data_IF_002468600609
#
_entry.id   IF_002468600609
#
_cell.length_a   1.000
_cell.length_b   1.000
_cell.length_c   1.000
_cell.angle_alpha   90.00
_cell.angle_beta   90.00
_cell.angle_gamma   90.00
#
_symmetry.space_group_name_H-M   'P 1'
#
loop_
_entity.id
_entity.type
_entity.pdbx_description
1 polymer ?
#
# COMPACT_ATOMS: atom_id res chain seq x y z
N UNK A 1 -16.89 4.35 3.88
CA UNK A 1 -15.29 4.40 3.27
C UNK A 1 -15.03 3.30 2.31
N UNK A 2 -14.45 3.60 1.21
CA UNK A 2 -13.97 2.51 0.33
C UNK A 2 -12.89 1.40 0.89
N UNK A 3 -13.23 0.62 0.41
CA UNK A 3 -12.25 -0.35 1.01
C UNK A 3 -11.04 -0.97 -0.35
N UNK A 4 -12.23 -1.00 -1.12
CA UNK A 4 -11.34 -1.74 -2.85
C UNK A 4 -12.12 -0.72 -3.73
N UNK A 5 -11.54 -0.86 -4.80
CA UNK A 5 -12.23 -0.97 -6.49
C UNK A 5 -11.89 -2.04 -7.30
N UNK A 6 -13.13 -2.33 -7.66
CA UNK A 6 -12.63 -3.54 -8.60
C UNK A 6 -13.54 -3.34 -10.21
N UNK A 7 -12.68 -3.39 -11.09
CA UNK A 7 -13.09 -2.64 -12.19
C UNK A 7 -12.33 -2.79 -13.70
N UNK A 8 -12.59 -2.10 -14.59
CA UNK A 8 -11.44 -2.11 -15.74
C UNK A 8 -10.74 -0.74 -15.50
N UNK A 9 -9.33 -1.13 -15.42
CA UNK A 9 -8.00 -0.22 -15.77
C UNK A 9 -8.22 0.83 -16.98
N UNK A 10 -8.80 1.80 -16.66
CA UNK A 10 -9.18 2.75 -17.93
C UNK A 10 -8.04 3.67 -18.16
N UNK A 11 -7.30 3.87 -17.39
CA UNK A 11 -6.00 4.62 -17.62
C UNK A 11 -4.97 4.31 -16.33
N UNK A 12 -3.30 4.02 -16.42
CA UNK A 12 -2.70 3.75 -15.85
C UNK A 12 -1.34 4.40 -16.20
N UNK A 13 -0.65 5.09 -14.90
CA UNK A 13 0.40 5.84 -15.22
C UNK A 13 1.28 5.86 -14.11
N UNK A 14 2.46 5.53 -14.02
CA UNK A 14 3.38 5.45 -12.50
C UNK A 14 2.73 5.81 -11.81
N UNK A 15 2.05 7.19 -11.41
CA UNK A 15 1.98 7.57 -10.30
C UNK A 15 -0.06 7.36 -9.96
N UNK A 16 -0.52 7.15 -11.02
CA UNK A 16 -1.54 7.04 -10.87
C UNK A 16 -2.64 6.53 -11.55
N UNK A 17 -3.56 5.63 -11.43
CA UNK A 17 -4.67 4.86 -12.23
C UNK A 17 -5.84 5.74 -11.94
N UNK A 18 -7.02 5.07 -13.18
CA UNK A 18 -8.53 5.30 -13.16
C UNK A 18 -8.77 3.68 -13.35
N UNK A 19 -9.90 3.85 -12.07
CA UNK A 19 -10.33 2.16 -12.45
C UNK A 19 -12.01 2.18 -12.23
N UNK A 20 -12.41 1.97 -13.47
CA UNK A 20 -13.96 2.41 -13.93
C UNK A 20 -14.26 0.77 -13.46
N UNK A 21 -15.50 1.43 -12.16
CA UNK A 21 -16.24 0.33 -11.66
C UNK A 21 -17.78 0.22 -12.08
N UNK A 22 -18.03 0.21 -13.48
CA UNK A 22 -19.08 0.17 -14.18
C UNK A 22 -20.17 1.65 -14.73
N UNK A 23 -18.58 2.79 -14.83
CA UNK A 23 -19.55 3.89 -15.24
C UNK A 23 -19.33 4.94 -14.47
N UNK A 24 -18.38 4.37 -13.44
CA UNK A 24 -17.81 6.05 -11.98
C UNK A 24 -16.53 5.25 -12.37
N UNK A 25 -15.34 6.16 -12.86
CA UNK A 25 -13.70 6.12 -13.06
C UNK A 25 -13.43 7.17 -11.64
N UNK A 26 -12.93 6.23 -10.84
CA UNK A 26 -12.23 6.66 -9.86
C UNK A 26 -10.52 6.77 -9.51
N UNK A 27 -10.05 7.62 -9.59
CA UNK A 27 -8.46 8.21 -9.82
C UNK A 27 -7.55 7.97 -8.56
N UNK A 28 -6.93 7.15 -8.56
CA UNK A 28 -6.38 6.45 -7.27
C UNK A 28 -4.92 6.59 -7.79
N UNK A 29 -4.15 7.20 -6.71
CA UNK A 29 -2.75 7.94 -6.52
C UNK A 29 -1.73 5.96 -6.16
N UNK A 30 -1.26 5.78 -6.94
CA UNK A 30 -0.36 4.52 -6.74
C UNK A 30 1.12 5.15 -6.40
N UNK A 31 1.63 3.49 -5.70
CA UNK A 31 3.43 3.51 -6.09
C UNK A 31 3.66 2.87 -7.25
N UNK A 32 5.15 2.89 -6.90
CA UNK A 32 5.46 2.22 -8.55
C UNK A 32 5.32 0.64 -8.68
N UNK A 33 5.28 0.18 -6.93
CA UNK A 33 5.12 -1.13 -6.98
C UNK A 33 3.80 -1.69 -7.60
N UNK A 34 2.43 -1.05 -7.19
CA UNK A 34 1.18 -0.91 -7.98
C UNK A 34 1.26 -0.64 -9.14
N UNK A 35 2.16 -0.10 -9.67
CA UNK A 35 1.78 0.66 -11.20
C UNK A 35 2.53 -0.51 -12.06
N UNK A 36 3.48 -1.51 -11.50
CA UNK A 36 4.12 -2.49 -11.88
C UNK A 36 3.03 -4.02 -11.86
N UNK A 37 2.63 -4.21 -11.08
CA UNK A 37 2.10 -5.18 -10.60
C UNK A 37 0.43 -5.00 -11.57
N UNK A 38 0.07 -3.77 -11.92
CA UNK A 38 -1.13 -3.66 -12.28
C UNK A 38 -0.90 -4.00 -14.16
N UNK A 39 0.24 -3.54 -14.68
CA UNK A 39 0.46 -3.47 -16.16
C UNK A 39 0.37 -4.37 -16.79
N UNK A 40 -0.25 -4.28 -18.08
CA UNK A 40 -0.61 -5.45 -19.01
C UNK A 40 -1.96 -6.16 -18.24
N UNK A 41 -2.52 -5.96 -17.41
CA UNK A 41 -3.78 -6.14 -16.49
C UNK A 41 -4.74 -5.14 -17.36
N UNK A 42 -6.09 -6.16 -17.58
CA UNK A 42 -7.10 -5.29 -18.14
C UNK A 42 -8.41 -4.53 -17.22
N UNK A 43 -8.50 -5.64 -16.34
CA UNK A 43 -9.11 -5.52 -15.00
C UNK A 43 -8.32 -5.55 -13.73
N UNK A 44 -8.86 -5.21 -12.37
CA UNK A 44 -8.07 -5.50 -11.56
C UNK A 44 -8.93 -4.96 -10.43
N UNK A 45 -8.60 -5.58 -8.94
CA UNK A 45 -8.83 -5.41 -7.96
C UNK A 45 -7.87 -4.68 -7.03
N UNK A 46 -8.33 -3.47 -7.00
CA UNK A 46 -6.82 -2.00 -6.02
C UNK A 46 -7.60 -2.12 -4.81
N UNK A 47 -7.02 -2.29 -3.54
CA UNK A 47 -6.83 -2.04 -2.80
C UNK A 47 -6.90 -0.59 -2.14
N UNK A 48 -7.88 0.21 -1.25
CA UNK A 48 -8.00 1.61 -1.29
C UNK A 48 -7.87 2.24 0.16
N UNK A 49 -7.06 3.23 0.05
CA UNK A 49 -6.98 3.95 1.34
C UNK A 49 -7.53 5.76 1.40
N UNK A 50 -8.36 6.16 2.02
CA UNK A 50 -8.62 7.21 1.54
C UNK A 50 -8.31 8.35 2.64
N UNK A 51 -8.10 9.41 2.05
CA UNK A 51 -7.61 10.45 2.94
C UNK A 51 -8.55 11.67 2.51
N UNK A 52 -9.57 11.68 3.79
CA UNK A 52 -10.03 12.79 3.40
C UNK A 52 -9.91 14.05 4.15
N UNK A 53 -9.84 15.15 3.82
CA UNK A 53 -9.24 16.26 4.65
C UNK A 53 -10.70 17.39 4.20
N UNK A 54 -10.70 18.48 4.88
CA UNK A 54 -11.68 19.51 4.63
C UNK A 54 -11.49 19.77 2.99
N UNK A 55 -10.46 20.26 2.37
CA UNK A 55 -10.41 20.49 1.23
C UNK A 55 -10.42 19.43 0.00
N UNK A 56 -9.99 18.50 0.31
CA UNK A 56 -9.39 17.64 -0.37
C UNK A 56 -10.24 16.09 -0.29
N UNK A 57 -10.35 15.21 -0.85
CA UNK A 57 -9.93 13.61 -1.15
C UNK A 57 -9.82 13.05 -2.28
N UNK A 58 -8.87 12.28 -1.39
CA UNK A 58 -7.80 11.39 -2.01
C UNK A 58 -8.09 9.91 -2.08
N UNK A 59 -7.47 9.22 -2.84
CA UNK A 59 -7.21 7.78 -2.68
C UNK A 59 -6.28 7.08 -3.16
N UNK A 60 -5.42 6.42 -2.58
CA UNK A 60 -4.51 5.37 -2.69
C UNK A 60 -4.45 4.59 -3.13
N UNK A 61 -4.23 3.66 -4.07
CA UNK A 61 -4.50 2.49 -4.19
C UNK A 61 -3.37 1.85 -4.34
N UNK A 62 -3.63 -0.01 -3.60
CA UNK A 62 -2.55 -0.98 -3.74
C UNK A 62 -3.25 -2.19 -4.35
N UNK A 63 -2.00 -3.16 -4.95
CA UNK A 63 -2.20 -3.98 -5.58
C UNK A 63 -2.54 -5.29 -4.59
N UNK A 64 -1.93 -5.38 -2.89
CA UNK A 64 -2.29 -5.70 -2.23
C UNK A 64 -2.25 -5.29 -1.21
N UNK A 65 -2.49 -6.10 0.48
CA UNK A 65 -2.63 -5.45 1.57
C UNK A 65 -1.55 -5.34 2.18
N UNK A 66 -0.53 -6.30 2.11
CA UNK A 66 0.92 -5.97 3.03
C UNK A 66 1.33 -4.73 2.37
N UNK A 67 1.21 -4.30 0.94
CA UNK A 67 2.17 -2.99 0.87
C UNK A 67 0.69 -2.08 1.18
N UNK A 68 -0.48 -1.63 1.29
CA UNK A 68 -1.61 -1.10 2.28
C UNK A 68 -0.99 -0.73 3.51
N UNK A 69 -0.42 -1.57 4.32
CA UNK A 69 -0.35 -2.11 5.77
C UNK A 69 0.71 -1.37 5.68
N UNK A 70 1.84 -1.18 5.04
CA UNK A 70 2.86 -0.26 5.39
C UNK A 70 2.68 0.93 5.25
N UNK A 71 1.89 1.09 4.52
CA UNK A 71 1.44 2.79 4.06
C UNK A 71 1.01 3.45 5.04
N UNK A 72 0.06 2.52 5.72
CA UNK A 72 -1.03 2.92 6.80
C UNK A 72 0.07 2.87 7.78
N UNK A 73 0.84 2.35 8.66
CA UNK A 73 2.10 2.10 9.12
C UNK A 73 2.87 3.90 8.97
N UNK A 74 3.60 3.66 7.53
CA UNK A 74 4.20 5.04 7.30
C UNK A 74 3.41 6.31 7.87
N UNK A 75 2.47 6.50 7.50
CA UNK A 75 1.17 7.54 7.49
C UNK A 75 1.19 7.92 8.88
N UNK A 76 1.24 7.11 10.07
CA UNK A 76 1.18 7.05 11.23
C UNK A 76 2.23 7.87 12.08
N UNK A 77 3.40 7.52 11.14
CA UNK A 77 4.41 8.14 11.70
C UNK A 77 4.75 9.86 11.47
N UNK A 78 4.77 10.66 12.71
CA UNK A 78 4.57 11.58 12.71
C UNK A 78 5.94 12.61 11.73
N UNK A 79 5.60 13.41 10.69
CA UNK A 79 6.76 13.87 9.31
C UNK A 79 6.62 12.78 8.59
N UNK A 80 5.87 11.96 7.96
CA UNK A 80 5.12 11.41 7.04
C UNK A 80 3.99 11.54 6.63
N UNK A 81 3.72 12.10 5.66
CA UNK A 81 2.47 12.00 4.94
C UNK A 81 2.31 11.28 3.68
N UNK A 82 0.76 11.41 3.57
CA UNK A 82 0.47 9.89 2.39
C UNK A 82 1.63 10.26 1.08
N UNK A 83 1.98 11.61 0.59
CA UNK A 83 3.00 11.65 -0.60
C UNK A 83 3.90 11.23 -0.33
N UNK A 84 4.51 11.33 0.60
CA UNK A 84 6.10 11.34 1.51
C UNK A 84 5.88 9.86 1.54
N UNK A 85 4.71 9.38 1.97
CA UNK A 85 5.12 7.47 2.26
C UNK A 85 4.81 6.40 0.94
N UNK A 86 4.11 7.08 -0.22
CA UNK A 86 3.85 6.25 -1.68
C UNK A 86 5.33 6.82 -2.40
N UNK A 87 6.16 7.48 -1.84
CA UNK A 87 7.41 7.82 -2.49
C UNK A 87 8.59 6.53 -1.80
N UNK A 88 8.10 6.38 -0.50
CA UNK A 88 9.13 5.30 -0.05
C UNK A 88 8.79 3.73 -0.76
N UNK A 89 7.30 3.86 -0.77
CA UNK A 89 7.08 2.53 -1.29
C UNK A 89 6.87 2.51 -2.86
N UNK A 90 7.10 3.04 -3.42
CA UNK A 90 7.98 3.29 -4.67
C UNK A 90 9.43 3.12 -5.22
N UNK A 91 10.36 3.68 -3.70
CA UNK A 91 11.63 3.57 -3.90
C UNK A 91 11.92 1.98 -3.65
N UNK A 92 11.54 1.56 -2.63
CA UNK A 92 11.45 -0.13 -2.32
C UNK A 92 10.44 -1.26 -2.74
N UNK A 93 10.53 -1.96 -2.72
CA UNK A 93 9.75 -3.21 -2.86
C UNK A 93 9.41 -3.27 -1.62
N UNK A 94 8.05 -3.90 -1.12
CA UNK A 94 7.74 -4.40 0.62
C UNK A 94 8.40 -4.84 1.27
N UNK A 95 8.79 -6.04 0.65
CA UNK A 95 9.77 -7.02 1.29
C UNK A 95 11.08 -6.39 1.81
N UNK A 96 12.10 -5.78 0.74
CA UNK A 96 13.08 -4.82 1.08
C UNK A 96 12.89 -3.47 2.20
N UNK A 97 11.88 -3.48 1.92
CA UNK A 97 11.20 -2.27 2.93
C UNK A 97 11.17 -2.22 4.42
N UNK A 98 10.31 -3.58 4.68
CA UNK A 98 10.31 -4.49 6.12
C UNK A 98 11.44 -4.61 6.16
N UNK A 99 12.64 -5.49 5.83
CA UNK A 99 13.32 -5.63 6.11
C UNK A 99 14.77 -4.43 6.48
N UNK A 100 14.50 -3.35 5.65
CA UNK A 100 15.36 -2.01 6.09
C UNK A 100 14.34 -1.45 7.55
N UNK A 101 13.44 -1.56 7.33
CA UNK A 101 13.17 -0.83 8.94
C UNK A 101 13.35 -1.79 10.14
N UNK A 102 12.85 -3.19 9.99
CA UNK A 102 13.29 -4.47 11.28
C UNK A 102 14.78 -4.14 11.25
N UNK A 103 15.35 -4.04 10.07
CA UNK A 103 16.77 -4.00 10.81
C UNK A 103 17.48 -2.54 10.82
N UNK A 104 17.15 -1.85 11.09
CA UNK A 104 17.04 -0.53 11.30
C UNK A 104 18.02 0.32 10.61
N UNK A 105 17.98 0.36 9.44
CA UNK A 105 18.76 1.01 8.41
C UNK A 105 17.88 2.50 7.97
N UNK A 106 18.44 3.37 9.01
CA UNK A 106 18.60 4.53 9.09
C UNK A 106 18.71 5.40 7.25
N UNK A 107 19.77 5.07 7.15
CA UNK A 107 20.27 5.57 6.47
C UNK A 107 20.15 5.56 4.95
N UNK A 108 19.45 3.80 4.29
CA UNK A 108 18.54 3.52 3.61
C UNK A 108 17.47 4.47 3.05
N UNK A 109 16.39 4.83 4.40
CA UNK A 109 15.66 5.45 4.20
C UNK A 109 15.87 6.89 4.64
N UNK A 110 16.57 7.50 4.61
CA UNK A 110 17.02 8.63 4.72
C UNK A 110 17.93 8.74 2.96
N UNK A 111 17.74 8.16 2.24
CA UNK A 111 18.12 8.23 0.63
C UNK A 111 17.05 8.36 -0.02
N UNK A 112 15.57 8.16 0.38
CA UNK A 112 14.22 8.62 -0.47
C UNK A 112 14.20 9.98 -0.22
N UNK A 113 13.38 10.44 -1.13
CA UNK A 113 13.21 11.88 -1.41
C UNK A 113 12.35 12.39 -0.20
N UNK A 114 12.07 13.35 0.28
CA UNK A 114 11.61 13.85 1.00
C UNK A 114 11.59 12.96 2.64
N UNK A 115 12.69 12.29 2.68
CA UNK A 115 12.66 11.99 4.29
C UNK A 115 14.23 12.16 4.72
N UNK A 116 14.21 12.67 5.88
CA UNK A 116 15.74 13.74 6.25
C UNK A 116 15.79 12.34 7.64
N UNK A 117 17.41 12.89 7.97
CA UNK A 117 17.39 11.97 9.31
C UNK A 117 16.55 11.55 10.70
N UNK A 118 15.92 13.05 10.96
CA UNK A 118 15.01 12.74 11.89
C UNK A 118 13.77 11.75 11.67
N UNK A 119 13.37 11.92 10.63
CA UNK A 119 12.53 11.12 9.93
C UNK A 119 12.62 9.94 9.78
N UNK A 120 13.59 9.50 9.23
CA UNK A 120 14.33 8.22 9.21
C UNK A 120 14.39 7.05 10.21
N UNK A 121 14.93 8.22 11.43
CA UNK A 121 14.99 7.52 12.79
C UNK A 121 13.87 7.21 12.86
N UNK A 122 13.06 8.43 13.29
CA UNK A 122 11.31 8.28 13.68
C UNK A 122 10.53 6.88 13.49
N UNK A 123 10.58 7.06 11.44
CA UNK A 123 10.20 5.94 11.13
C UNK A 123 10.34 4.60 11.93
N UNK A 124 11.77 4.35 12.04
CA UNK A 124 12.46 2.97 12.48
C UNK A 124 12.01 2.79 14.25
N UNK A 125 12.00 3.85 14.76
CA UNK A 125 11.97 3.55 16.13
C UNK A 125 10.64 3.26 16.54
N UNK A 126 9.33 4.12 15.60
CA UNK A 126 7.80 3.94 15.95
C UNK A 126 7.23 2.05 15.06
N UNK A 127 7.85 2.11 13.94
CA UNK A 127 7.47 1.41 13.10
C UNK A 127 8.51 -0.61 13.60
N UNK A 128 9.70 -0.34 13.91
CA UNK A 128 10.75 -1.51 13.86
C UNK A 128 9.88 -2.29 14.39
N UNK A 129 9.48 -2.56 16.20
CA UNK A 129 8.84 -3.70 16.51
C UNK A 129 7.48 -3.41 15.99
N UNK A 130 6.63 -3.33 15.05
CA UNK A 130 5.67 -2.88 14.29
C UNK A 130 5.58 -4.19 12.98
N UNK A 131 6.76 -3.94 12.43
CA UNK A 131 6.89 -4.83 11.44
C UNK A 131 8.51 -5.87 11.47
N UNK A 132 7.63 -7.32 11.65
CA UNK A 132 8.82 -8.02 11.81
C UNK A 132 8.28 -8.98 10.42
N UNK A 133 9.38 -8.84 9.74
CA UNK A 133 9.97 -9.76 8.28
C UNK A 133 8.84 -11.06 8.14
N UNK A 134 7.99 -11.47 8.95
CA UNK A 134 7.54 -13.32 8.88
C UNK A 134 6.08 -12.29 9.27
N UNK A 135 5.58 -11.40 10.08
CA UNK A 135 4.44 -11.55 10.23
C UNK A 135 3.15 -10.83 9.60
N UNK A 136 3.78 -10.22 8.96
CA UNK A 136 3.06 -9.32 7.57
C UNK A 136 2.84 -10.26 6.53
N UNK A 137 3.32 -11.36 6.50
CA UNK A 137 3.58 -12.68 5.36
C UNK A 137 2.06 -13.39 6.07
N UNK A 138 2.64 -13.85 7.64
CA UNK A 138 1.53 -14.74 8.18
C UNK A 138 0.15 -13.76 7.84
N UNK A 139 -0.43 -13.07 8.08
CA UNK A 139 -1.21 -12.42 8.43
C UNK A 139 -1.51 -12.04 6.36
N UNK A 140 -1.31 -12.04 5.94
CA UNK A 140 -1.41 -11.91 4.30
C UNK A 140 -1.66 -14.15 4.21
N UNK A 141 -1.19 -14.55 4.67
CA UNK A 141 -1.93 -15.84 4.42
C UNK A 141 -2.99 -16.01 4.95
N UNK A 142 -2.98 -15.66 6.37
CA UNK A 142 -4.47 -16.00 7.16
C UNK A 142 -5.44 -15.32 6.34
N UNK A 143 -4.96 -14.15 5.92
CA UNK A 143 -6.58 -13.40 5.16
C UNK A 143 -6.59 -14.43 3.99
N UNK A 144 -5.79 -15.40 3.25
CA UNK A 144 -6.09 -15.80 2.03
C UNK A 144 -6.81 -17.07 2.56
N UNK A 145 -6.52 -17.65 3.36
CA UNK A 145 -7.36 -18.80 4.02
C UNK A 145 -8.69 -18.05 4.71
N UNK A 146 -8.91 -17.42 5.02
CA UNK A 146 -10.25 -16.84 5.50
C UNK A 146 -11.38 -16.69 3.99
N UNK A 147 -10.50 -15.98 3.19
CA UNK A 147 -11.24 -15.64 1.60
C UNK A 147 -11.31 -16.92 1.11
N UNK A 148 -11.26 -18.14 1.13
CA UNK A 148 -10.97 -19.54 0.28
C UNK A 148 -11.74 -20.29 1.37
N UNK A 149 -12.04 -20.13 2.46
CA UNK A 149 -12.94 -20.88 3.11
C UNK A 149 -14.55 -20.94 3.04
N UNK A 150 -15.22 -19.33 2.79
CA UNK A 150 -16.43 -19.09 2.18
C UNK A 150 -16.93 -19.34 0.86
N UNK A 151 -15.82 -19.87 -0.12
CA UNK A 151 -15.74 -20.52 -0.93
C UNK A 151 -16.19 -21.63 -0.67
N UNK A 152 -15.44 -22.46 -0.14
CA UNK A 152 -15.63 -23.89 0.11
C UNK A 152 -16.83 -24.11 0.94
N UNK A 153 -17.59 -23.41 1.43
CA UNK A 153 -18.79 -24.13 2.55
C UNK A 153 -19.77 -23.35 1.07
N UNK A 154 -19.68 -22.46 0.48
CA UNK A 154 -20.29 -22.24 -0.61
C UNK A 154 -20.55 -23.32 -1.44
N UNK A 155 -19.27 -24.42 -1.81
CA UNK A 155 -19.40 -25.74 -2.66
C UNK A 155 -19.85 -26.58 -2.09
N UNK A 156 -20.10 -26.97 -0.59
CA UNK A 156 -20.45 -27.55 0.55
C UNK A 156 -22.05 -27.98 0.61
N UNK A 157 -22.42 -26.71 0.55
CA UNK A 157 -23.92 -26.56 0.82
C UNK A 157 -24.72 -26.47 -0.73
#
# INVERSE_FOLDING_TARGET
MIEYLEGRIDSLQPAAAVIDTGGIGYLVNISLNTYEALQGRERARVLVHESIREDAWVLYGFADERERALFRLLIGVSGVGAGTARVVLSSYDTARLEAIIAGGDAKQLKSVKGIGAKTAERIIVDLRDKIKPGELTLIQQLSLIHISEPTRHSLIS
#
